data_IF_815290701433
#
_entry.id   IF_815290701433
#
_cell.length_a   1.000
_cell.length_b   1.000
_cell.length_c   1.000
_cell.angle_alpha   90.00
_cell.angle_beta   90.00
_cell.angle_gamma   90.00
#
_symmetry.space_group_name_H-M   'P 1'
#
loop_
_entity.id
_entity.type
_entity.pdbx_description
1 polymer ?
#
# COMPACT_ATOMS: atom_id res chain seq x y z
N UNK A 1 3.30 -20.31 12.87
CA UNK A 1 2.75 -18.96 12.41
C UNK A 1 3.31 -18.68 11.51
N UNK A 2 3.61 -18.63 9.99
CA UNK A 2 4.30 -17.80 9.06
C UNK A 2 4.27 -16.56 9.37
N UNK A 3 5.54 -16.33 9.55
CA UNK A 3 5.84 -14.59 9.63
C UNK A 3 5.59 -13.96 8.38
N UNK A 4 4.97 -12.70 8.29
CA UNK A 4 4.57 -11.46 7.87
C UNK A 4 5.48 -11.24 6.94
N UNK A 5 5.70 -11.43 5.28
CA UNK A 5 6.59 -11.16 4.54
C UNK A 5 6.36 -10.16 3.84
N UNK A 6 7.56 -9.11 3.80
CA UNK A 6 7.47 -8.22 2.76
C UNK A 6 7.39 -8.28 1.71
N UNK A 7 7.65 -9.63 0.96
CA UNK A 7 7.34 -9.98 -0.77
C UNK A 7 6.48 -11.37 -0.54
N UNK A 8 5.59 -11.48 -0.91
CA UNK A 8 4.52 -12.64 -1.34
C UNK A 8 4.30 -12.10 -2.96
N UNK A 9 4.90 -13.41 -3.38
CA UNK A 9 4.54 -13.59 -5.27
C UNK A 9 2.96 -13.43 -5.29
N UNK A 10 2.40 -14.39 -4.54
CA UNK A 10 0.70 -15.23 -4.75
C UNK A 10 0.06 -13.69 -4.53
N UNK A 11 0.60 -13.42 -3.44
CA UNK A 11 -0.90 -11.89 -3.06
C UNK A 11 -0.12 -10.79 -3.98
N UNK A 12 1.08 -10.39 -4.71
CA UNK A 12 1.36 -9.21 -5.29
C UNK A 12 0.75 -9.83 -7.08
N UNK A 13 1.15 -10.73 -7.59
CA UNK A 13 0.49 -11.62 -8.58
C UNK A 13 -1.06 -11.63 -9.00
N UNK A 14 -1.28 -11.49 -7.59
CA UNK A 14 -3.34 -11.67 -7.74
C UNK A 14 -4.01 -10.97 -7.53
N UNK A 15 -3.05 -9.28 -6.67
CA UNK A 15 -3.86 -8.15 -5.91
C UNK A 15 -4.36 -7.32 -7.19
N UNK A 16 -5.94 -6.87 -7.36
CA UNK A 16 -6.50 -6.54 -8.17
C UNK A 16 -6.15 -4.87 -7.75
N UNK A 17 -5.88 -3.89 -7.01
CA UNK A 17 -5.60 -2.66 -6.65
C UNK A 17 -4.06 -2.54 -7.22
N UNK A 18 -3.76 -2.29 -8.71
CA UNK A 18 -2.79 -1.96 -8.63
C UNK A 18 -1.53 -0.51 -8.46
N UNK A 19 -2.46 0.15 -7.29
CA UNK A 19 -2.25 0.61 -6.52
C UNK A 19 -1.01 0.17 -5.61
N UNK A 20 -1.68 -0.21 -4.72
CA UNK A 20 -1.36 -1.38 -4.08
C UNK A 20 0.12 -2.13 -4.36
N UNK A 21 0.49 -2.84 -5.79
CA UNK A 21 1.06 -3.39 -6.01
C UNK A 21 2.09 -2.08 -6.64
N UNK A 22 1.97 -1.30 -6.65
CA UNK A 22 3.07 0.27 -7.55
C UNK A 22 3.68 0.76 -6.14
N UNK A 23 2.77 0.68 -4.69
CA UNK A 23 3.44 1.70 -3.49
C UNK A 23 4.11 -0.20 -2.89
N UNK A 24 3.86 -1.57 -2.90
CA UNK A 24 4.30 -2.91 -2.80
C UNK A 24 6.08 -2.33 -3.49
N UNK A 25 5.91 -2.33 -4.97
CA UNK A 25 7.45 -2.15 -5.81
C UNK A 25 8.03 -1.00 -5.13
N UNK A 26 7.84 0.32 -4.52
CA UNK A 26 8.72 1.12 -4.18
C UNK A 26 9.02 0.78 -3.43
N UNK A 27 8.16 0.20 -2.00
CA UNK A 27 8.86 -0.19 -0.68
C UNK A 27 9.55 -0.92 -0.60
N UNK A 28 9.41 -2.07 -1.51
CA UNK A 28 10.39 -3.08 -2.03
C UNK A 28 12.32 -2.82 -2.59
N UNK A 29 11.69 -1.73 -3.41
CA UNK A 29 13.11 -1.23 -4.08
C UNK A 29 13.71 -0.35 -3.25
N UNK A 30 12.85 0.13 -1.99
CA UNK A 30 13.69 0.97 -1.69
C UNK A 30 14.21 0.49 -0.40
N UNK A 31 14.01 -0.87 0.16
CA UNK A 31 14.76 -1.79 0.83
C UNK A 31 16.14 -2.26 0.23
N UNK A 32 16.51 -2.71 -1.34
CA UNK A 32 17.35 -2.94 -1.61
C UNK A 32 18.47 -1.71 -2.41
N UNK A 33 17.65 -0.42 -2.48
CA UNK A 33 18.64 0.52 -2.16
C UNK A 33 19.37 1.25 -0.94
N UNK A 34 18.44 0.53 0.14
CA UNK A 34 19.40 0.75 1.43
C UNK A 34 20.39 0.26 2.23
N UNK A 35 20.15 -1.63 1.50
CA UNK A 35 21.31 -2.67 1.35
C UNK A 35 22.16 -2.48 0.41
N UNK A 36 22.26 -1.32 -0.64
CA UNK A 36 22.88 -1.68 -1.09
C UNK A 36 22.96 -2.27 -3.15
N UNK A 37 21.81 -2.88 -2.81
CA UNK A 37 21.60 -3.63 -3.97
C UNK A 37 21.17 -2.78 -5.43
N UNK A 38 21.89 -1.85 -5.56
CA UNK A 38 21.39 -0.75 -6.96
C UNK A 38 21.10 -1.37 -7.94
N UNK A 39 21.76 -2.45 -8.74
CA UNK A 39 21.40 -3.00 -9.42
C UNK A 39 20.01 -3.65 -9.70
N UNK A 40 19.55 -3.97 -8.53
CA UNK A 40 17.89 -4.65 -8.40
C UNK A 40 17.16 -3.39 -8.53
N UNK A 41 17.48 -2.61 -7.50
CA UNK A 41 16.57 -1.25 -7.01
C UNK A 41 16.36 -0.26 -8.72
N UNK A 42 17.49 -0.29 -9.39
CA UNK A 42 17.58 0.32 -10.99
C UNK A 42 16.98 -0.86 -12.07
N UNK A 43 16.56 -2.26 -11.45
CA UNK A 43 15.58 -2.80 -12.65
C UNK A 43 14.14 -2.49 -12.31
N UNK A 44 14.15 -2.49 -11.16
CA UNK A 44 12.68 -2.54 -10.86
C UNK A 44 12.06 -0.86 -10.89
N UNK A 45 12.84 -0.38 -10.47
CA UNK A 45 12.25 1.60 -10.78
C UNK A 45 12.36 1.68 -11.94
N UNK A 46 13.26 1.01 -13.08
CA UNK A 46 12.83 0.68 -14.35
C UNK A 46 11.38 0.22 -15.17
N UNK A 47 11.25 -0.63 -14.39
CA UNK A 47 10.12 -1.78 -15.02
C UNK A 47 8.62 -0.34 -14.35
N UNK A 48 8.77 0.49 -13.38
CA UNK A 48 7.90 1.40 -12.74
C UNK A 48 7.75 2.63 -13.91
N UNK A 49 9.13 2.59 -14.53
CA UNK A 49 9.20 3.81 -15.46
C UNK A 49 8.90 3.75 -16.70
N UNK A 50 9.09 2.21 -17.11
CA UNK A 50 8.52 1.95 -18.60
C UNK A 50 6.37 2.11 -18.20
N UNK A 51 5.94 2.16 -17.20
CA UNK A 51 4.48 1.74 -16.81
C UNK A 51 3.99 3.64 -16.58
N UNK A 52 5.06 4.15 -16.26
CA UNK A 52 4.75 5.65 -15.26
C UNK A 52 4.68 6.69 -16.75
N UNK A 53 3.57 7.14 -16.80
CA UNK A 53 3.64 8.18 -17.76
C UNK A 53 3.24 9.49 -17.11
N UNK A 54 2.97 9.53 -15.38
CA UNK A 54 2.56 11.28 -15.27
C UNK A 54 3.58 11.64 -14.48
N UNK A 55 3.88 12.61 -14.06
CA UNK A 55 4.96 13.89 -13.55
C UNK A 55 4.76 13.45 -11.77
N UNK A 56 3.40 13.00 -11.84
CA UNK A 56 3.31 13.06 -9.92
C UNK A 56 3.96 11.69 -10.04
N UNK A 57 3.84 10.12 -10.62
CA UNK A 57 4.07 9.32 -10.55
C UNK A 57 5.72 9.41 -10.45
N UNK A 58 6.08 10.32 -11.62
CA UNK A 58 7.43 9.91 -11.61
C UNK A 58 8.67 11.07 -10.04
N UNK A 59 7.84 11.89 -9.61
CA UNK A 59 7.92 12.79 -8.57
C UNK A 59 7.81 11.51 -7.21
N UNK A 60 7.46 11.02 -7.53
CA UNK A 60 7.33 9.48 -6.31
C UNK A 60 8.83 8.59 -6.54
N UNK A 61 9.20 8.37 -7.47
CA UNK A 61 10.50 7.95 -7.88
C UNK A 61 11.61 8.79 -7.61
N UNK A 62 11.80 9.98 -7.52
CA UNK A 62 13.01 10.90 -7.09
C UNK A 62 13.42 10.57 -5.98
N UNK A 63 13.14 9.70 -4.85
CA UNK A 63 13.94 9.17 -4.63
C UNK A 63 14.87 8.44 -3.98
N UNK A 64 15.15 7.63 -5.65
CA UNK A 64 15.94 6.95 -6.08
C UNK A 64 16.90 7.07 -6.50
N UNK A 65 16.59 8.94 -7.24
CA UNK A 65 17.85 9.18 -7.90
C UNK A 65 19.13 9.63 -7.30
N UNK A 66 19.89 10.13 -6.24
CA UNK A 66 20.51 10.41 -5.04
C UNK A 66 21.34 9.09 -4.84
N UNK A 67 20.37 7.80 -5.30
CA UNK A 67 21.21 6.11 -5.15
C UNK A 67 21.91 6.01 -6.63
N UNK A 68 21.28 6.19 -7.41
CA UNK A 68 21.87 6.03 -8.94
C UNK A 68 22.78 6.87 -9.22
N UNK A 69 23.01 8.20 -8.76
CA UNK A 69 24.03 8.99 -9.15
C UNK A 69 25.30 8.48 -8.47
N UNK A 70 25.08 7.93 -7.40
CA UNK A 70 26.21 7.82 -6.21
C UNK A 70 26.98 6.20 -6.79
N UNK A 71 25.97 4.86 -7.41
CA UNK A 71 26.21 4.45 -7.82
C UNK A 71 26.91 4.65 -9.47
N UNK A 72 26.50 5.45 -10.20
CA UNK A 72 26.39 5.62 -11.67
C UNK A 72 25.71 5.04 -12.61
N UNK A 73 24.96 4.72 -11.79
CA UNK A 73 23.98 3.47 -12.39
C UNK A 73 22.43 3.48 -13.01
N UNK A 74 22.50 4.53 -13.68
CA UNK A 74 21.18 5.49 -13.93
C UNK A 74 19.95 4.19 -15.09
N UNK A 75 18.76 4.11 -14.58
CA UNK A 75 17.85 3.68 -15.33
C UNK A 75 17.69 4.18 -16.64
N UNK A 76 17.59 3.63 -17.95
CA UNK A 76 17.95 4.27 -19.20
C UNK A 76 16.41 5.12 -19.77
N UNK A 77 15.54 4.75 -18.60
CA UNK A 77 14.45 6.11 -19.04
C UNK A 77 14.24 6.85 -18.40
N UNK A 78 14.81 7.46 -17.60
CA UNK A 78 15.64 8.88 -17.22
C UNK A 78 16.31 9.62 -17.93
N UNK A 79 16.10 10.78 -18.64
CA UNK A 79 16.39 11.45 -20.02
C UNK A 79 18.21 12.06 -19.25
N UNK A 80 19.32 11.99 -19.67
CA UNK A 80 20.36 12.48 -19.08
C UNK A 80 20.62 14.10 -18.70
N UNK A 81 19.98 14.52 -19.29
CA UNK A 81 19.57 16.17 -18.72
C UNK A 81 18.87 16.41 -17.48
N UNK A 82 18.69 14.95 -17.04
CA UNK A 82 17.89 15.11 -15.61
C UNK A 82 18.54 14.20 -14.71
N UNK A 83 19.42 13.68 -15.19
CA UNK A 83 20.81 12.73 -14.10
C UNK A 83 21.44 13.73 -14.04
N UNK A 84 21.09 15.04 -13.85
CA UNK A 84 22.25 16.23 -13.05
C UNK A 84 22.35 16.28 -11.69
N UNK A 85 23.67 16.14 -11.36
CA UNK A 85 23.86 16.61 -10.00
C UNK A 85 23.29 17.76 -9.55
N UNK A 86 22.95 19.00 -10.35
CA UNK A 86 22.71 20.26 -9.78
C UNK A 86 21.59 20.29 -8.96
N UNK A 87 20.60 19.23 -8.71
CA UNK A 87 19.59 19.29 -7.76
C UNK A 87 20.06 18.51 -6.61
N UNK A 88 21.04 18.10 -6.43
CA UNK A 88 21.74 17.35 -5.55
C UNK A 88 22.81 18.31 -4.76
N UNK A 89 23.22 19.44 -5.53
CA UNK A 89 23.90 21.06 -4.98
C UNK A 89 23.11 21.69 -4.43
N UNK A 90 21.86 21.87 -4.71
CA UNK A 90 21.05 22.97 -4.66
C UNK A 90 20.11 22.70 -3.46
N UNK A 91 19.97 21.63 -3.25
CA UNK A 91 19.42 21.43 -1.93
C UNK A 91 20.77 21.62 -0.78
N UNK A 92 21.55 20.96 -0.87
CA UNK A 92 22.81 21.48 0.13
C UNK A 92 22.66 22.89 -0.26
N UNK A 93 22.83 23.45 -0.86
CA UNK A 93 22.96 25.21 -0.73
C UNK A 93 21.91 25.85 -0.16
N UNK A 94 20.76 24.97 0.09
CA UNK A 94 19.67 26.19 0.90
C UNK A 94 19.43 25.88 2.37
N UNK A 95 20.48 24.92 2.69
CA UNK A 95 21.23 24.89 4.21
C UNK A 95 22.24 25.22 4.57
N UNK A 96 23.30 26.22 3.66
CA UNK A 96 24.29 26.73 3.68
C UNK A 96 23.95 28.08 3.93
N UNK A 97 24.07 29.00 5.02
CA UNK A 97 25.32 29.98 4.85
C UNK A 97 24.78 30.52 6.38
N UNK A 98 25.80 30.53 7.21
CA UNK A 98 26.29 31.76 8.09
C UNK A 98 26.61 31.05 9.63
N UNK A 99 27.65 31.23 9.77
CA UNK A 99 28.06 30.96 11.07
C UNK A 99 28.41 31.11 12.44
N UNK A 100 29.66 30.84 13.04
CA UNK A 100 29.83 30.18 14.72
C UNK A 100 31.00 29.01 14.63
N UNK A 101 31.74 28.78 14.00
CA UNK A 101 32.17 26.85 14.03
C UNK A 101 32.79 26.38 15.56
N UNK A 102 32.95 27.09 16.29
CA UNK A 102 33.22 26.50 17.53
C UNK A 102 32.11 26.11 18.66
N UNK A 103 30.92 26.72 18.38
CA UNK A 103 29.37 26.89 19.43
C UNK A 103 28.80 25.80 18.90
N UNK A 104 28.46 25.15 17.78
CA UNK A 104 27.37 24.98 16.60
C UNK A 104 28.17 22.60 16.95
N UNK A 105 29.45 23.12 16.96
CA UNK A 105 30.47 21.64 17.53
C UNK A 105 29.74 20.82 18.74
N UNK A 106 29.71 21.65 19.97
CA UNK A 106 29.30 21.40 20.80
C UNK A 106 27.67 20.70 21.08
N UNK A 107 27.28 21.67 20.69
CA UNK A 107 25.63 21.47 20.39
C UNK A 107 25.23 20.30 18.87
N UNK A 108 26.29 20.01 18.23
CA UNK A 108 25.89 18.68 17.18
C UNK A 108 26.07 17.27 17.87
N UNK A 109 27.15 17.66 18.44
CA UNK A 109 28.00 15.92 19.17
C UNK A 109 26.92 15.98 20.59
N UNK A 110 26.59 17.18 21.50
CA UNK A 110 25.64 16.95 22.51
C UNK A 110 24.61 16.38 21.94
N UNK A 111 23.72 17.18 20.32
CA UNK A 111 22.56 16.34 20.03
C UNK A 111 22.85 15.26 19.90
N UNK A 112 24.46 14.12 19.05
CA UNK A 112 23.79 12.94 18.76
C UNK A 112 24.08 12.21 19.99
N UNK A 113 24.39 12.37 21.34
CA UNK A 113 24.45 11.71 22.16
C UNK A 113 23.10 11.54 22.65
N UNK A 114 22.30 12.32 22.68
CA UNK A 114 20.76 12.54 22.95
C UNK A 114 20.07 11.63 22.47
N UNK A 115 20.26 12.16 20.88
CA UNK A 115 19.78 11.10 19.53
C UNK A 115 19.93 9.62 20.05
N UNK A 116 21.92 9.29 19.60
CA UNK A 116 21.79 7.56 20.39
C UNK A 116 21.15 6.88 21.44
N UNK A 117 21.16 7.51 22.12
CA UNK A 117 20.55 7.52 23.51
C UNK A 117 19.04 7.38 23.59
N UNK A 118 18.26 7.87 22.89
CA UNK A 118 16.96 8.22 22.38
C UNK A 118 16.66 6.81 21.27
N UNK A 119 17.64 6.97 20.40
CA UNK A 119 17.58 5.65 19.24
C UNK A 119 17.73 4.44 19.97
N UNK A 120 18.63 4.02 21.11
CA UNK A 120 18.36 3.22 22.34
C UNK A 120 17.51 2.57 22.94
N UNK A 121 16.83 3.77 23.95
CA UNK A 121 15.53 3.60 24.23
C UNK A 121 14.16 3.44 23.54
N UNK A 122 14.48 3.23 21.79
CA UNK A 122 13.05 2.66 21.18
C UNK A 122 12.75 3.98 20.24
N UNK A 123 13.40 4.83 20.45
CA UNK A 123 12.60 6.29 19.30
C UNK A 123 13.19 5.93 17.83
N UNK A 124 12.11 5.10 17.09
CA UNK A 124 12.45 4.70 15.76
C UNK A 124 13.48 5.71 14.77
N UNK A 125 12.50 6.64 14.46
CA UNK A 125 12.80 7.82 13.74
C UNK A 125 14.36 8.59 13.71
N UNK A 126 14.75 8.57 14.99
CA UNK A 126 15.41 9.33 15.73
C UNK A 126 16.73 8.79 15.36
N UNK A 127 16.99 7.60 15.20
CA UNK A 127 18.54 6.58 14.83
C UNK A 127 18.69 7.14 12.99
N UNK A 128 18.00 7.43 12.13
CA UNK A 128 18.36 8.00 11.23
C UNK A 128 18.89 9.13 11.58
N UNK A 129 17.90 9.99 12.08
CA UNK A 129 18.92 11.20 12.48
C UNK A 129 19.90 11.27 12.93
N UNK A 130 19.97 10.08 13.98
CA UNK A 130 21.36 10.61 14.72
C UNK A 130 22.34 9.85 13.70
N UNK A 131 22.50 9.05 12.25
CA UNK A 131 23.30 8.60 11.65
C UNK A 131 23.51 10.01 10.36
N UNK A 132 22.37 10.64 10.37
CA UNK A 132 22.63 12.24 9.29
C UNK A 132 23.63 12.77 10.02
N UNK A 133 23.21 13.10 11.92
CA UNK A 133 24.13 14.20 12.52
C UNK A 133 25.80 13.33 12.26
N UNK A 134 25.79 12.24 12.88
CA UNK A 134 27.28 11.72 12.78
C UNK A 134 28.10 11.69 11.51
N UNK A 135 27.47 11.45 10.12
CA UNK A 135 28.16 11.84 8.76
C UNK A 135 27.94 13.45 8.69
N UNK A 136 27.08 14.28 8.90
CA UNK A 136 27.60 16.03 9.12
C UNK A 136 28.94 16.39 9.95
N UNK A 137 28.95 15.60 11.28
CA UNK A 137 30.32 15.70 11.96
C UNK A 137 31.55 14.95 11.68
N UNK A 138 31.49 13.69 10.88
CA UNK A 138 32.70 12.99 9.91
C UNK A 138 32.87 14.32 8.78
N UNK A 139 32.22 14.28 8.12
CA UNK A 139 32.59 15.29 6.95
C UNK A 139 33.12 16.80 7.55
N UNK A 140 32.88 16.96 8.36
CA UNK A 140 33.55 18.68 8.73
C UNK A 140 35.10 18.42 8.89
N UNK A 141 35.82 17.11 9.27
CA UNK A 141 37.29 16.96 9.04
C UNK A 141 37.67 16.12 7.82
N UNK A 142 37.07 15.51 7.38
CA UNK A 142 37.04 14.39 6.66
C UNK A 142 36.44 14.45 5.02
N UNK A 143 37.36 14.47 3.99
CA UNK A 143 36.50 14.88 3.12
C UNK A 143 36.75 13.43 2.28
N UNK A 144 37.66 12.50 2.49
CA UNK A 144 37.12 11.00 1.93
C UNK A 144 36.22 10.23 2.66
N UNK A 145 35.35 9.65 1.37
CA UNK A 145 33.72 8.98 1.96
C UNK A 145 34.32 7.41 2.51
N UNK A 146 35.59 6.69 2.24
CA UNK A 146 36.12 5.87 3.08
C UNK A 146 36.21 5.68 4.47
N UNK A 147 36.84 7.05 4.44
CA UNK A 147 37.35 7.49 5.95
C UNK A 147 36.09 8.18 6.94
N UNK A 148 35.58 8.54 5.96
CA UNK A 148 33.83 9.08 7.06
C UNK A 148 33.07 7.82 7.41
N UNK A 149 33.05 6.77 6.35
CA UNK A 149 32.31 5.47 6.48
C UNK A 149 33.08 4.25 7.72
N UNK A 150 34.48 4.83 8.10
CA UNK A 150 35.11 4.11 9.09
C UNK A 150 34.64 4.99 10.34
N UNK A 151 34.43 6.29 10.66
CA UNK A 151 34.02 7.08 11.66
C UNK A 151 33.28 6.14 12.39
N UNK A 152 33.84 6.17 14.06
CA UNK A 152 33.17 5.29 15.07
C UNK A 152 31.85 5.52 15.11
N UNK A 153 31.64 6.75 14.84
CA UNK A 153 30.12 7.43 15.03
C UNK A 153 29.14 6.95 14.20
N UNK A 154 29.69 6.63 12.69
CA UNK A 154 28.88 6.46 11.37
C UNK A 154 28.49 4.91 12.01
N UNK A 155 29.49 4.27 12.11
CA UNK A 155 29.59 2.66 12.41
C UNK A 155 28.46 1.96 13.56
N UNK A 156 28.21 2.93 14.84
CA UNK A 156 27.57 3.12 15.98
C UNK A 156 25.84 3.38 15.28
N UNK A 157 25.92 4.25 14.60
CA UNK A 157 24.63 4.67 14.07
C UNK A 157 23.93 3.88 12.96
N UNK A 158 25.17 3.15 12.33
CA UNK A 158 24.60 1.70 11.79
C UNK A 158 24.18 0.21 12.03
N UNK A 159 25.02 0.42 13.16
CA UNK A 159 24.90 -0.86 14.13
C UNK A 159 23.63 -0.38 14.72
N UNK A 160 23.35 0.52 15.46
CA UNK A 160 21.74 0.50 15.89
C UNK A 160 20.67 0.54 14.96
N UNK A 161 20.81 1.30 13.31
CA UNK A 161 19.70 1.28 12.31
C UNK A 161 19.55 -0.65 12.23
N UNK A 162 21.07 -1.14 12.13
CA UNK A 162 20.54 -2.55 11.73
C UNK A 162 19.73 -3.46 12.72
N UNK A 163 19.79 -2.68 13.71
CA UNK A 163 18.90 -3.62 14.89
C UNK A 163 17.39 -3.60 14.82
N UNK A 164 17.44 -2.39 14.35
CA UNK A 164 15.32 -1.47 14.45
C UNK A 164 15.35 -1.69 13.07
N UNK A 165 16.02 -2.06 11.82
CA UNK A 165 15.89 -2.18 10.75
C UNK A 165 14.26 -3.04 10.19
N UNK A 166 13.62 -3.70 10.97
CA UNK A 166 12.46 -4.18 11.14
C UNK A 166 11.13 -3.13 11.08
N UNK A 167 11.83 -1.87 12.26
CA UNK A 167 10.30 -1.34 12.21
C UNK A 167 10.02 -0.51 10.67
N UNK A 168 8.73 0.10 11.24
CA UNK A 168 8.17 0.27 9.73
C UNK A 168 8.49 1.84 8.90
N UNK A 169 9.40 1.97 9.59
CA UNK A 169 9.59 3.84 9.55
C UNK A 169 11.33 4.05 8.79
N UNK A 170 11.92 3.03 9.50
CA UNK A 170 13.27 3.52 9.13
C UNK A 170 13.05 3.05 7.81
N UNK A 171 13.34 2.59 6.68
CA UNK A 171 13.66 2.11 5.31
C UNK A 171 13.05 3.62 4.77
N UNK A 172 11.81 4.04 5.14
CA UNK A 172 11.36 5.51 4.68
C UNK A 172 11.74 6.23 4.76
N UNK A 173 12.29 6.60 6.17
CA UNK A 173 13.65 7.32 6.47
C UNK A 173 14.56 7.70 5.89
N UNK A 174 15.32 6.27 5.80
CA UNK A 174 17.00 6.34 5.47
C UNK A 174 16.83 6.41 3.86
N UNK A 175 15.59 6.00 2.81
CA UNK A 175 15.92 6.70 1.44
C UNK A 175 15.22 8.18 1.41
N UNK A 176 14.69 8.82 1.81
CA UNK A 176 14.39 10.50 2.24
C UNK A 176 16.04 11.25 2.51
N UNK A 177 16.60 10.83 3.12
CA UNK A 177 18.02 11.85 3.30
C UNK A 177 19.59 11.63 2.32
N UNK A 178 18.97 12.46 1.12
CA UNK A 178 20.43 12.26 -0.22
C UNK A 178 21.48 12.14 0.76
N UNK A 179 21.91 12.53 1.42
CA UNK A 179 23.12 12.56 2.37
C UNK A 179 23.58 10.99 2.97
N UNK A 180 22.72 10.08 3.13
CA UNK A 180 23.13 9.05 3.49
C UNK A 180 22.87 8.01 2.43
N UNK A 181 23.33 8.76 0.77
CA UNK A 181 22.72 7.85 -0.39
C UNK A 181 24.22 6.78 -0.73
N UNK A 182 25.79 8.20 -0.68
CA UNK A 182 27.05 7.58 -0.87
C UNK A 182 27.41 6.47 0.09
N UNK A 183 26.67 6.12 0.91
CA UNK A 183 27.28 5.05 2.37
C UNK A 183 26.33 3.71 2.56
N UNK A 184 24.97 3.98 1.92
CA UNK A 184 24.26 3.25 1.80
C UNK A 184 24.08 2.51 0.36
N UNK A 185 24.34 3.30 -0.54
CA UNK A 185 25.07 2.40 -2.00
C UNK A 185 25.66 1.73 -1.93
N UNK A 186 26.67 1.85 -1.13
CA UNK A 186 28.00 1.27 -0.84
C UNK A 186 27.84 0.15 0.05
N UNK A 187 26.17 -0.39 0.39
CA UNK A 187 26.23 -1.62 1.20
C UNK A 187 26.44 -1.23 2.75
N UNK A 188 26.89 -0.26 3.82
CA UNK A 188 27.75 -0.31 4.50
C UNK A 188 26.47 -0.58 5.71
N UNK A 189 25.15 -0.08 5.59
CA UNK A 189 24.24 -1.08 6.33
C UNK A 189 24.24 -2.94 5.98
N UNK A 190 24.01 -3.06 4.94
CA UNK A 190 23.80 -4.53 4.56
C UNK A 190 25.22 -5.27 5.20
N UNK A 191 26.63 -5.29 5.57
CA UNK A 191 27.59 -5.22 6.22
C UNK A 191 27.60 -5.66 7.81
N UNK A 192 26.61 -4.48 8.12
CA UNK A 192 25.46 -4.63 9.94
C UNK A 192 24.55 -5.68 9.84
N UNK A 193 23.76 -5.94 8.80
CA UNK A 193 22.72 -7.19 8.63
C UNK A 193 23.56 -8.04 8.61
N UNK A 194 23.32 -9.01 9.42
CA UNK A 194 24.26 -10.44 8.88
C UNK A 194 22.95 -11.50 7.51
N UNK A 195 23.31 -10.79 6.55
CA UNK A 195 22.39 -11.11 5.11
C UNK A 195 23.86 -11.76 4.57
N UNK A 196 22.93 -12.68 4.13
CA UNK A 196 23.39 -13.57 3.23
C UNK A 196 23.30 -13.46 1.18
N UNK A 197 24.38 -13.04 1.11
CA UNK A 197 24.55 -12.01 -0.63
C UNK A 197 23.98 -13.47 -1.33
N UNK A 198 24.12 -14.13 -1.17
CA UNK A 198 23.41 -15.57 -2.42
C UNK A 198 21.81 -15.62 -1.43
N UNK A 199 21.23 -15.40 -1.13
CA UNK A 199 19.87 -15.18 -0.68
C UNK A 199 19.47 -14.05 -1.15
N UNK A 200 20.02 -13.11 -0.93
CA UNK A 200 19.66 -11.44 -1.15
C UNK A 200 19.27 -11.51 -2.57
N UNK A 201 20.92 -12.20 -3.60
CA UNK A 201 20.62 -11.76 -4.71
C UNK A 201 19.20 -13.18 -5.77
N UNK A 202 19.19 -13.86 -4.88
CA UNK A 202 18.10 -14.83 -5.27
C UNK A 202 16.57 -13.99 -4.99
N UNK A 203 16.49 -13.54 -3.62
CA UNK A 203 15.69 -12.70 -3.86
C UNK A 203 15.17 -11.43 -4.52
N UNK A 204 16.29 -11.10 -4.80
CA UNK A 204 16.36 -9.87 -6.09
C UNK A 204 15.74 -10.28 -7.45
N UNK A 205 16.40 -11.73 -7.83
CA UNK A 205 15.60 -11.85 -8.81
C UNK A 205 14.16 -12.34 -8.99
N UNK A 206 14.03 -13.17 -7.57
CA UNK A 206 12.44 -13.37 -7.63
C UNK A 206 11.09 -12.32 -7.62
N UNK A 207 11.79 -11.55 -6.85
CA UNK A 207 10.83 -10.04 -7.22
C UNK A 207 11.00 -9.21 -8.32
N UNK A 208 12.04 -9.30 -9.19
CA UNK A 208 12.08 -8.70 -10.60
C UNK A 208 10.86 -9.71 -11.74
N UNK A 209 11.48 -10.68 -11.18
CA UNK A 209 10.74 -11.67 -12.16
C UNK A 209 9.11 -11.49 -11.80
N UNK A 210 8.73 -11.65 -10.42
CA UNK A 210 7.43 -11.11 -10.14
C UNK A 210 6.55 -10.00 -10.81
N UNK A 211 7.64 -8.81 -10.57
CA UNK A 211 6.86 -7.85 -11.05
C UNK A 211 6.82 -7.59 -12.46
N UNK A 212 8.00 -8.16 -13.38
CA UNK A 212 8.33 -8.33 -14.49
C UNK A 212 6.83 -9.02 -15.05
N UNK A 213 6.31 -10.32 -14.58
CA UNK A 213 5.17 -11.34 -15.01
C UNK A 213 4.06 -9.86 -14.72
N UNK A 214 3.84 -9.46 -13.34
CA UNK A 214 2.41 -8.30 -12.74
C UNK A 214 2.19 -7.63 -13.62
N UNK A 215 3.83 -6.75 -14.42
CA UNK A 215 3.24 -5.44 -15.69
C UNK A 215 3.01 -6.16 -16.67
N UNK A 216 3.90 -7.22 -17.35
CA UNK A 216 3.83 -7.87 -18.37
C UNK A 216 2.68 -8.24 -18.94
N UNK A 217 2.00 -9.22 -17.89
CA UNK A 217 0.76 -10.31 -18.19
C UNK A 217 -0.57 -9.80 -17.33
N UNK A 218 -0.58 -8.63 -16.56
CA UNK A 218 -1.41 -8.45 -15.53
C UNK A 218 -1.63 -9.17 -14.21
N UNK A 219 -2.77 -9.08 -13.94
CA UNK A 219 -3.87 -9.77 -12.51
C UNK A 219 -3.85 -11.41 -12.85
N UNK A 220 -3.18 -12.11 -12.69
CA UNK A 220 -3.68 -13.64 -12.30
C UNK A 220 -4.71 -13.23 -11.36
N UNK A 221 -5.83 -14.21 -11.60
CA UNK A 221 -7.48 -14.67 -10.69
C UNK A 221 -6.79 -15.66 -9.47
N UNK A 222 -7.27 -14.82 -8.71
CA UNK A 222 -7.09 -15.68 -7.45
C UNK A 222 -7.59 -16.70 -7.01
N UNK A 223 -6.86 -17.96 -6.71
CA UNK A 223 -8.07 -19.58 -6.24
C UNK A 223 -9.09 -19.18 -5.49
N UNK A 224 -9.40 -17.77 -4.84
CA UNK A 224 -10.38 -17.94 -4.19
C UNK A 224 -11.98 -17.26 -4.72
N UNK A 225 -11.69 -16.86 -5.92
CA UNK A 225 -12.16 -16.51 -7.16
C UNK A 225 -13.43 -17.46 -7.95
N UNK A 226 -12.50 -18.65 -7.55
CA UNK A 226 -13.61 -19.53 -8.05
C UNK A 226 -14.29 -20.84 -7.08
N UNK A 227 -13.76 -20.11 -6.17
CA UNK A 227 -14.79 -21.13 -4.72
C UNK A 227 -15.57 -20.35 -4.59
N UNK A 228 -16.78 -21.74 -4.02
CA UNK A 228 -18.42 -21.26 -4.36
C UNK A 228 -18.73 -20.02 -2.88
N UNK A 229 -19.49 -19.22 -3.02
CA UNK A 229 -19.77 -18.22 -1.69
C UNK A 229 -19.56 -18.89 0.07
N UNK A 230 -20.39 -19.86 -0.04
CA UNK A 230 -19.87 -20.46 1.48
C UNK A 230 -18.76 -20.63 1.64
N UNK A 231 -17.92 -21.30 1.15
CA UNK A 231 -16.20 -21.43 1.07
C UNK A 231 -15.62 -20.29 1.66
N UNK A 232 -15.97 -19.28 0.51
CA UNK A 232 -15.13 -17.68 0.67
C UNK A 232 -15.51 -17.12 2.42
N UNK A 233 -17.29 -17.64 2.98
CA UNK A 233 -17.82 -17.06 4.18
C UNK A 233 -17.03 -18.00 5.23
N UNK A 234 -16.82 -19.04 4.90
CA UNK A 234 -15.92 -19.82 6.36
C UNK A 234 -14.49 -19.49 6.73
N UNK A 235 -13.69 -19.59 4.87
CA UNK A 235 -12.44 -18.89 5.31
C UNK A 235 -12.29 -17.71 6.08
N UNK A 236 -13.17 -16.83 5.71
CA UNK A 236 -13.45 -15.39 5.96
C UNK A 236 -13.46 -15.55 7.90
N UNK A 237 -14.39 -16.45 8.18
CA UNK A 237 -14.54 -16.53 9.61
C UNK A 237 -13.35 -17.33 9.89
N UNK A 238 -13.01 -17.99 9.49
CA UNK A 238 -11.79 -18.45 10.18
C UNK A 238 -10.34 -17.82 10.23
N UNK A 239 -10.20 -17.10 9.18
CA UNK A 239 -9.00 -16.09 9.48
C UNK A 239 -9.54 -14.77 10.60
N UNK A 240 -10.66 -14.52 10.40
CA UNK A 240 -10.83 -13.30 11.34
C UNK A 240 -10.93 -13.94 12.55
N UNK A 241 -11.38 -15.06 13.22
CA UNK A 241 -11.17 -15.50 14.55
C UNK A 241 -10.17 -15.93 14.60
N UNK A 242 -8.94 -16.34 13.98
CA UNK A 242 -7.67 -16.51 14.15
C UNK A 242 -6.54 -15.12 14.32
N UNK A 243 -6.78 -14.02 13.23
CA UNK A 243 -6.09 -13.12 13.75
C UNK A 243 -6.70 -12.27 13.98
N UNK A 244 -7.95 -11.75 14.40
CA UNK A 244 -8.25 -10.77 15.04
C UNK A 244 -8.48 -10.94 16.61
N UNK A 245 -7.83 -11.48 17.04
CA UNK A 245 -7.27 -12.00 18.39
C UNK A 245 -7.63 -10.77 19.54
N UNK A 246 -6.35 -10.05 19.13
CA UNK A 246 -6.43 -8.75 19.72
C UNK A 246 -7.38 -8.01 20.19
N UNK A 247 -8.12 -7.78 18.66
CA UNK A 247 -9.02 -6.51 19.00
C UNK A 247 -10.10 -6.79 19.90
N UNK A 248 -10.62 -8.31 20.19
CA UNK A 248 -11.69 -8.83 21.17
C UNK A 248 -11.26 -8.98 22.42
N UNK A 249 -10.10 -8.76 22.78
CA UNK A 249 -8.88 -8.77 24.11
C UNK A 249 -8.90 -7.53 24.16
N UNK A 250 -8.60 -5.88 23.35
CA UNK A 250 -8.35 -4.49 23.65
C UNK A 250 -9.91 -4.54 24.05
N UNK A 251 -11.26 -4.88 23.74
CA UNK A 251 -12.37 -4.72 23.86
C UNK A 251 -13.29 -5.51 25.34
N UNK A 252 -12.36 -6.30 26.12
CA UNK A 252 -12.49 -6.90 26.60
C UNK A 252 -13.73 -8.21 26.60
N UNK A 253 -13.60 -8.48 25.32
CA UNK A 253 -14.77 -9.33 24.75
C UNK A 253 -14.45 -10.78 24.14
N UNK A 254 -15.12 -11.99 24.64
CA UNK A 254 -15.10 -13.44 23.85
C UNK A 254 -14.69 -13.28 22.88
N UNK A 255 -13.68 -13.92 21.77
CA UNK A 255 -13.83 -14.61 20.30
C UNK A 255 -15.17 -14.74 20.33
N UNK A 256 -16.17 -14.64 18.86
CA UNK A 256 -17.25 -14.96 18.93
C UNK A 256 -17.15 -16.38 18.68
N UNK A 257 -18.46 -17.58 18.55
CA UNK A 257 -18.68 -18.60 18.14
C UNK A 257 -18.65 -18.56 16.83
N UNK A 258 -19.42 -18.28 16.39
CA UNK A 258 -19.67 -17.64 14.51
C UNK A 258 -19.88 -16.11 14.02
N UNK A 259 -19.18 -16.46 13.37
CA UNK A 259 -19.89 -15.12 12.31
C UNK A 259 -21.02 -15.11 11.88
N UNK A 260 -21.71 -15.94 11.88
CA UNK A 260 -22.99 -16.40 10.92
C UNK A 260 -23.78 -16.31 12.13
N UNK A 261 -24.28 -15.46 12.39
CA UNK A 261 -24.88 -14.53 13.52
C UNK A 261 -26.66 -14.67 13.22
N UNK A 262 -27.18 -15.11 12.12
CA UNK A 262 -28.60 -15.34 11.93
C UNK A 262 -28.83 -16.77 11.08
N UNK A 263 -29.85 -17.03 11.61
CA UNK A 263 -30.44 -18.53 10.16
C UNK A 263 -30.30 -17.51 8.57
N UNK A 264 -30.16 -18.68 7.67
CA UNK A 264 -30.63 -18.58 6.30
C UNK A 264 -31.77 -18.15 6.23
N UNK A 265 -31.62 -17.05 5.32
CA UNK A 265 -32.93 -15.70 4.52
C UNK A 265 -33.24 -16.83 3.98
N UNK A 266 -34.44 -16.86 4.10
CA UNK A 266 -35.50 -17.50 2.89
C UNK A 266 -35.65 -17.21 1.64
N UNK A 267 -36.35 -17.50 0.87
CA UNK A 267 -36.87 -16.88 -0.48
C UNK A 267 -37.59 -15.68 -0.51
N UNK A 268 -38.63 -16.14 1.09
CA UNK A 268 -40.06 -15.31 1.23
C UNK A 268 -39.22 -13.75 1.93
N UNK A 269 -38.22 -14.27 2.47
CA UNK A 269 -37.64 -12.91 3.68
C UNK A 269 -36.46 -11.92 2.38
N UNK A 270 -36.02 -12.85 1.57
CA UNK A 270 -35.42 -11.96 0.14
C UNK A 270 -36.45 -10.94 -0.28
N UNK A 271 -37.45 -11.80 -0.90
CA UNK A 271 -38.83 -11.51 -2.04
C UNK A 271 -39.46 -10.17 -0.92
N UNK A 272 -39.43 -9.96 0.40
CA UNK A 272 -40.19 -9.03 1.15
C UNK A 272 -39.14 -8.06 0.99
N UNK A 273 -37.51 -8.37 1.23
CA UNK A 273 -37.16 -7.19 0.92
C UNK A 273 -37.21 -6.32 0.31
N UNK A 274 -36.95 -7.59 -1.31
CA UNK A 274 -36.77 -7.08 -2.57
C UNK A 274 -37.72 -5.49 -2.67
N UNK A 275 -39.33 -6.25 -2.44
CA UNK A 275 -40.50 -5.36 -2.10
C UNK A 275 -40.17 -3.89 -1.62
N UNK A 276 -39.80 -4.15 -0.05
CA UNK A 276 -39.83 -3.30 1.18
C UNK A 276 -38.67 -2.23 0.16
N UNK A 277 -37.42 -2.33 -0.33
CA UNK A 277 -36.87 -1.77 -1.34
C UNK A 277 -37.30 -0.82 -2.22
N UNK A 278 -37.91 -1.52 -3.09
CA UNK A 278 -38.38 -1.63 -4.30
C UNK A 278 -37.68 -1.64 -5.32
N UNK A 279 -37.11 -2.97 -5.29
CA UNK A 279 -35.53 -2.67 -6.48
C UNK A 279 -35.01 -4.32 -6.34
N UNK A 280 -34.95 -4.89 -7.33
CA UNK A 280 -34.17 -6.53 -7.34
C UNK A 280 -32.81 -6.39 -7.38
N UNK A 281 -32.54 -6.84 -5.53
CA UNK A 281 -31.44 -7.42 -5.23
C UNK A 281 -29.97 -7.88 -6.16
N UNK A 282 -28.80 -7.62 -6.59
CA UNK A 282 -28.02 -8.47 -7.06
C UNK A 282 -27.73 -10.04 -6.32
N UNK A 283 -27.37 -11.13 -7.25
CA UNK A 283 -27.48 -12.35 -7.27
C UNK A 283 -26.83 -12.63 -6.30
N UNK A 284 -25.61 -12.04 -6.40
CA UNK A 284 -24.47 -13.08 -5.53
C UNK A 284 -24.64 -12.18 -4.06
N UNK A 285 -25.34 -11.22 -3.78
CA UNK A 285 -25.78 -10.78 -2.37
C UNK A 285 -26.89 -11.56 -1.99
N UNK A 286 -28.44 -11.79 -3.21
CA UNK A 286 -28.85 -13.12 -2.70
C UNK A 286 -28.49 -14.26 -2.07
N UNK A 287 -27.45 -14.87 -2.73
CA UNK A 287 -27.16 -16.18 -2.39
C UNK A 287 -26.25 -15.91 -0.90
N UNK A 288 -25.16 -15.10 -0.73
CA UNK A 288 -24.77 -14.15 0.31
C UNK A 288 -25.91 -14.58 1.91
N UNK A 289 -26.99 -13.92 1.46
CA UNK A 289 -28.35 -13.70 2.36
C UNK A 289 -29.01 -14.71 2.86
N UNK A 290 -29.22 -16.21 1.35
CA UNK A 290 -29.06 -17.59 2.07
C UNK A 290 -28.12 -18.36 2.41
N UNK A 291 -26.99 -17.67 2.98
CA UNK A 291 -26.11 -18.66 3.81
C UNK A 291 -26.14 -17.99 4.64
N UNK A 292 -26.11 -16.74 5.30
CA UNK A 292 -25.53 -16.25 6.52
C UNK A 292 -26.42 -14.91 7.33
N UNK A 293 -27.40 -15.00 6.09
CA UNK A 293 -28.22 -13.37 6.44
C UNK A 293 -27.71 -12.46 7.48
N UNK A 294 -26.51 -11.61 6.64
CA UNK A 294 -25.67 -11.14 7.89
C UNK A 294 -24.53 -12.02 7.85
N UNK A 295 -23.61 -10.98 8.31
CA UNK A 295 -22.13 -11.70 9.27
C UNK A 295 -21.63 -10.62 9.61
N UNK A 296 -20.95 -11.25 11.06
CA UNK A 296 -20.07 -10.35 12.07
C UNK A 296 -18.62 -9.90 11.37
N UNK A 297 -18.42 -8.55 12.08
CA UNK A 297 -17.53 -7.97 11.60
C UNK A 297 -15.62 -8.77 11.07
N UNK A 298 -15.06 -8.40 10.36
CA UNK A 298 -14.46 -9.20 9.58
C UNK A 298 -12.93 -8.52 9.54
N UNK A 299 -12.16 -9.16 10.15
CA UNK A 299 -10.78 -8.73 10.62
C UNK A 299 -9.89 -8.34 9.28
N UNK A 300 -9.39 -6.66 9.30
CA UNK A 300 -8.77 -6.37 8.27
C UNK A 300 -7.27 -6.17 7.62
N UNK A 301 -6.73 -6.94 9.46
CA UNK A 301 -5.52 -6.94 9.68
C UNK A 301 -4.49 -4.92 10.72
N UNK A 302 -5.93 -4.47 11.25
CA UNK A 302 -5.97 -3.72 11.89
C UNK A 302 -7.08 -3.19 12.73
N UNK A 303 -8.27 -3.55 12.61
CA UNK A 303 -9.47 -3.43 13.18
C UNK A 303 -10.66 -4.76 12.75
N UNK A 304 -11.46 -4.78 12.81
CA UNK A 304 -12.53 -5.38 12.42
C UNK A 304 -13.43 -4.64 11.30
N UNK A 305 -13.51 -4.52 10.24
CA UNK A 305 -14.29 -4.13 9.03
C UNK A 305 -15.91 -4.14 9.50
N UNK A 306 -16.83 -3.36 9.35
CA UNK A 306 -18.11 -3.24 9.65
C UNK A 306 -19.29 -4.89 9.35
N UNK A 307 -20.07 -5.33 10.69
CA UNK A 307 -20.62 -6.36 9.88
C UNK A 307 -21.31 -6.03 9.24
N UNK A 308 -22.15 -6.91 8.72
CA UNK A 308 -22.56 -7.42 6.90
C UNK A 308 -24.61 -7.35 7.79
N UNK A 309 -25.32 -6.82 7.59
CA UNK A 309 -26.41 -6.87 7.39
C UNK A 309 -27.74 -8.48 7.63
N UNK A 310 -28.45 -8.70 8.08
CA UNK A 310 -29.47 -9.52 7.93
C UNK A 310 -30.39 -8.49 7.29
N UNK A 311 -31.28 -9.18 6.27
CA UNK A 311 -32.74 -8.80 5.83
C UNK A 311 -33.57 -7.49 6.43
N UNK A 312 -33.47 -7.95 7.69
CA UNK A 312 -34.29 -6.68 8.74
C UNK A 312 -33.63 -5.44 8.57
N UNK A 313 -32.20 -5.54 8.94
CA UNK A 313 -31.24 -4.38 9.23
C UNK A 313 -31.25 -3.13 7.53
N UNK A 314 -31.05 -4.31 6.43
CA UNK A 314 -31.17 -3.87 5.23
C UNK A 314 -32.00 -2.42 4.76
N UNK A 315 -31.28 -1.62 4.33
CA UNK A 315 -32.26 -0.24 4.12
C UNK A 315 -31.65 0.20 3.19
N UNK A 316 -32.27 1.20 2.50
CA UNK A 316 -32.04 2.52 1.92
C UNK A 316 -31.33 3.38 3.17
N UNK A 317 -29.82 3.54 2.44
CA UNK A 317 -28.47 4.58 3.48
C UNK A 317 -29.18 6.16 3.30
N UNK A 318 -29.16 6.44 4.31
CA UNK A 318 -29.15 8.07 4.78
C UNK A 318 -28.32 8.73 3.86
N UNK A 319 -28.80 10.15 3.53
CA UNK A 319 -28.41 11.07 2.30
C UNK A 319 -26.74 11.02 3.09
N UNK A 320 -26.61 11.50 4.21
CA UNK A 320 -25.47 11.14 4.63
C UNK A 320 -24.46 10.66 3.98
N UNK A 321 -24.89 9.20 3.80
CA UNK A 321 -23.62 8.04 2.92
C UNK A 321 -23.71 8.46 1.73
N UNK A 322 -24.27 9.41 0.68
CA UNK A 322 -23.75 9.40 -0.81
C UNK A 322 -22.76 10.17 -0.95
N UNK A 323 -21.97 9.20 -1.62
CA UNK A 323 -20.78 9.34 -2.48
C UNK A 323 -20.89 10.36 -2.98
N UNK A 324 -20.14 11.74 -2.92
CA UNK A 324 -20.22 12.78 -4.03
C UNK A 324 -18.96 12.50 -5.04
N UNK A 325 -18.11 11.42 -4.82
CA UNK A 325 -17.70 11.23 -6.31
C UNK A 325 -17.28 9.64 -6.30
N UNK A 326 -17.69 9.07 -7.26
CA UNK A 326 -17.26 7.38 -7.24
C UNK A 326 -17.01 7.23 -8.74
N UNK A 327 -15.36 6.54 -8.32
CA UNK A 327 -14.58 5.68 -8.77
C UNK A 327 -14.79 4.55 -9.04
N UNK A 328 -14.95 3.66 -10.01
CA UNK A 328 -15.16 2.10 -9.68
C UNK A 328 -13.91 1.33 -9.74
N UNK A 329 -12.49 1.69 -9.70
CA UNK A 329 -11.19 1.28 -9.57
C UNK A 329 -10.37 2.76 -8.67
N UNK A 330 -9.10 1.88 -7.91
CA UNK A 330 -8.20 2.58 -6.87
C UNK A 330 -7.58 3.59 -8.59
N UNK A 331 -7.14 4.75 -7.92
CA UNK A 331 -6.32 5.84 -8.62
C UNK A 331 -4.83 5.28 -7.99
N UNK A 332 -4.07 4.85 -9.12
CA UNK A 332 -2.31 4.73 -8.53
C UNK A 332 -2.07 5.52 -8.49
N UNK A 333 -2.38 6.94 -8.25
CA UNK A 333 -1.65 7.87 -7.89
C UNK A 333 -2.54 8.77 -6.82
N UNK A 334 -3.63 8.21 -6.20
CA UNK A 334 -4.44 9.23 -5.43
C UNK A 334 -5.13 10.13 -5.97
N UNK A 335 -5.31 10.37 -7.04
CA UNK A 335 -5.98 11.66 -7.67
C UNK A 335 -6.51 11.06 -8.72
N UNK A 336 -7.24 11.73 -9.37
CA UNK A 336 -8.43 12.20 -10.16
C UNK A 336 -7.52 12.21 -11.41
N UNK A 337 -7.15 11.28 -12.58
CA UNK A 337 -6.11 12.23 -13.80
C UNK A 337 -7.05 12.34 -14.54
N UNK A 338 -8.73 11.50 -15.22
CA UNK A 338 -9.43 10.96 -15.68
C UNK A 338 -10.42 12.13 -15.56
N UNK A 339 -10.90 13.35 -16.38
CA UNK A 339 -11.26 14.21 -15.99
C UNK A 339 -12.79 14.10 -16.93
N UNK A 340 -13.75 14.69 -16.60
CA UNK A 340 -15.64 14.47 -17.23
C UNK A 340 -15.71 15.69 -17.91
N UNK A 341 -15.19 16.77 -16.82
CA UNK A 341 -15.75 18.46 -17.27
C UNK A 341 -14.00 19.23 -17.19
N UNK A 342 -14.60 20.95 -17.75
CA UNK A 342 -13.99 21.76 -18.01
C UNK A 342 -13.78 22.20 -16.74
N UNK A 343 -14.15 21.86 -15.67
CA UNK A 343 -14.05 22.79 -14.29
C UNK A 343 -12.33 22.39 -13.80
N UNK A 344 -11.97 22.98 -12.76
CA UNK A 344 -10.59 22.60 -11.89
C UNK A 344 -10.85 21.27 -11.46
N UNK A 345 -11.59 20.98 -11.35
CA UNK A 345 -12.10 19.39 -10.36
C UNK A 345 -12.86 18.42 -11.47
N UNK A 346 -12.57 17.56 -11.39
CA UNK A 346 -13.37 16.28 -11.86
C UNK A 346 -14.67 16.25 -11.41
N UNK A 347 -15.57 16.49 -11.91
CA UNK A 347 -17.49 16.14 -11.36
C UNK A 347 -17.73 15.01 -11.81
N UNK A 348 -16.91 13.69 -10.97
CA UNK A 348 -17.43 12.81 -11.19
C UNK A 348 -18.84 12.38 -10.49
N UNK A 349 -19.80 11.52 -11.27
CA UNK A 349 -21.20 11.20 -10.68
C UNK A 349 -21.17 10.51 -9.46
N UNK A 350 -21.78 10.87 -8.69
CA UNK A 350 -22.19 11.00 -7.31
C UNK A 350 -22.48 9.07 -7.09
N UNK A 351 -23.00 8.76 -5.96
CA UNK A 351 -23.49 7.27 -6.25
C UNK A 351 -24.91 7.24 -6.10
N UNK A 352 -25.28 8.87 -5.93
CA UNK A 352 -26.73 8.53 -5.39
C UNK A 352 -27.05 7.82 -4.37
N UNK A 353 -28.49 7.67 -4.13
CA UNK A 353 -29.35 6.86 -2.85
C UNK A 353 -28.88 5.37 -2.90
N UNK A 354 -27.94 4.66 -2.12
CA UNK A 354 -27.24 3.86 -2.38
C UNK A 354 -28.24 2.59 -1.51
N UNK A 355 -27.56 1.40 -1.02
CA UNK A 355 -28.53 0.38 -0.27
C UNK A 355 -27.27 0.00 0.33
N UNK A 356 -27.71 -0.16 2.26
CA UNK A 356 -26.82 0.13 2.94
C UNK A 356 -26.82 -1.25 3.51
N UNK A 357 -25.88 -2.34 3.21
CA UNK A 357 -25.69 -3.91 3.54
C UNK A 357 -24.91 -3.68 4.84
N UNK A 358 -24.12 -3.34 5.12
CA UNK A 358 -23.72 -3.14 6.88
C UNK A 358 -23.09 -1.55 7.12
N UNK A 359 -23.09 -1.27 8.32
CA UNK A 359 -22.23 -0.49 8.54
C UNK A 359 -22.09 -0.53 10.40
N UNK A 360 -21.04 0.34 11.06
CA UNK A 360 -20.17 0.71 12.10
C UNK A 360 -19.62 1.57 12.19
N UNK A 361 -20.22 2.30 13.15
CA UNK A 361 -19.27 3.61 13.69
C UNK A 361 -19.39 4.86 11.71
N UNK A 362 -17.97 4.54 11.72
CA UNK A 362 -17.65 5.68 10.13
C UNK A 362 -17.56 4.60 9.38
N UNK A 363 -17.52 3.07 9.31
CA UNK A 363 -17.47 1.75 8.51
C UNK A 363 -18.86 1.35 7.87
N UNK A 364 -18.93 1.66 6.71
CA UNK A 364 -19.96 1.36 5.82
C UNK A 364 -19.94 0.37 4.57
N UNK A 365 -20.68 -0.47 4.29
CA UNK A 365 -20.64 -1.25 2.90
C UNK A 365 -21.98 -0.82 2.01
N UNK A 366 -21.83 0.01 1.16
CA UNK A 366 -22.83 0.10 0.33
C UNK A 366 -23.33 -0.45 -1.29
N UNK A 367 -24.56 -0.86 -1.79
CA UNK A 367 -24.64 -0.87 -3.03
C UNK A 367 -25.39 0.20 -3.81
N UNK A 368 -24.17 0.25 -5.00
CA UNK A 368 -24.71 1.35 -5.81
C UNK A 368 -25.99 0.50 -6.97
N UNK A 369 -26.95 1.16 -7.12
CA UNK A 369 -28.02 0.68 -7.88
C UNK A 369 -27.77 0.40 -9.55
N UNK A 370 -28.05 0.10 -10.41
CA UNK A 370 -28.53 -0.27 -11.33
C UNK A 370 -28.37 1.09 -12.21
N UNK A 371 -29.06 1.97 -11.56
CA UNK A 371 -29.64 3.02 -12.50
C UNK A 371 -28.14 4.33 -12.17
N UNK A 372 -27.45 4.05 -10.79
CA UNK A 372 -26.85 4.64 -10.87
C UNK A 372 -25.07 3.87 -11.46
N UNK A 373 -25.34 2.92 -11.21
CA UNK A 373 -23.67 2.16 -11.39
C UNK A 373 -23.37 2.68 -13.12
N UNK A 374 -24.93 2.65 -13.86
CA UNK A 374 -24.91 2.90 -14.91
C UNK A 374 -24.36 4.56 -15.53
N UNK A 375 -24.95 5.29 -14.71
CA UNK A 375 -24.27 6.91 -14.92
C UNK A 375 -22.84 6.80 -14.48
N UNK A 376 -22.34 5.98 -13.99
CA UNK A 376 -20.54 6.18 -13.56
C UNK A 376 -19.82 5.44 -14.67
N UNK A 377 -20.43 4.58 -14.74
CA UNK A 377 -20.42 3.39 -16.20
C UNK A 377 -20.36 4.54 -17.70
N UNK A 378 -21.19 5.43 -17.72
CA UNK A 378 -21.13 5.91 -19.07
C UNK A 378 -20.49 7.69 -19.21
N UNK A 379 -20.30 7.67 -18.05
CA UNK A 379 -19.01 8.55 -17.38
C UNK A 379 -17.51 8.52 -18.31
N UNK A 380 -17.38 7.22 -17.70
CA UNK A 380 -15.75 6.41 -18.00
C UNK A 380 -15.98 6.48 -19.28
N UNK A 381 -17.04 5.97 -20.31
CA UNK A 381 -16.56 6.43 -21.75
C UNK A 381 -16.91 7.63 -22.12
N UNK A 382 -17.71 8.69 -21.53
CA UNK A 382 -17.25 10.02 -22.01
C UNK A 382 -16.00 10.49 -21.75
N UNK A 383 -15.36 10.28 -20.72
CA UNK A 383 -13.92 10.84 -20.72
C UNK A 383 -13.18 10.47 -21.20
N UNK A 384 -13.15 8.99 -21.52
CA UNK A 384 -11.99 8.25 -22.41
C UNK A 384 -12.24 8.47 -23.59
N UNK A 385 -13.20 9.27 -24.39
CA UNK A 385 -14.13 9.79 -25.65
C UNK A 385 -13.41 10.71 -25.57
N UNK A 386 -13.10 11.76 -24.73
CA UNK A 386 -13.26 13.08 -24.63
C UNK A 386 -11.54 13.42 -25.57
N UNK A 387 -11.21 14.01 -26.43
CA UNK A 387 -9.75 14.77 -26.82
C UNK A 387 -9.18 15.45 -25.76
N UNK A 388 -9.88 16.58 -24.94
CA UNK A 388 -8.93 16.55 -23.62
C UNK A 388 -8.44 15.63 -22.36
N UNK A 389 -8.82 14.91 -22.47
CA UNK A 389 -8.46 14.17 -21.55
C UNK A 389 -6.89 13.72 -21.99
N UNK A 390 -5.58 13.72 -21.69
CA UNK A 390 -4.40 13.23 -21.92
C UNK A 390 -4.22 11.49 -22.46
N UNK A 391 -3.62 11.01 -23.60
CA UNK A 391 -3.94 9.68 -23.68
C UNK A 391 -3.12 9.01 -22.48
N UNK A 392 -1.95 9.64 -21.52
CA UNK A 392 -1.19 9.26 -20.61
C UNK A 392 -2.16 8.59 -19.62
N UNK A 393 -3.47 9.77 -19.07
CA UNK A 393 -4.12 9.75 -17.83
C UNK A 393 -5.32 8.57 -18.74
N UNK A 394 -6.14 8.43 -19.58
CA UNK A 394 -6.78 7.21 -20.72
C UNK A 394 -6.19 5.86 -20.42
N UNK A 395 -4.62 5.98 -20.61
CA UNK A 395 -3.93 4.42 -20.21
C UNK A 395 -3.78 4.11 -19.00
N UNK A 396 -3.20 5.39 -18.02
CA UNK A 396 -3.61 4.64 -16.36
C UNK A 396 -5.14 4.33 -15.81
N UNK A 397 -5.77 4.92 -15.82
CA UNK A 397 -6.51 4.50 -15.95
C UNK A 397 -7.45 3.11 -16.34
N UNK A 398 -7.16 3.23 -17.81
CA UNK A 398 -7.36 1.81 -18.34
C UNK A 398 -6.69 0.57 -17.67
N UNK A 399 -5.77 0.29 -17.13
CA UNK A 399 -4.53 -0.45 -16.47
C UNK A 399 -5.24 -0.95 -15.26
N UNK A 400 -5.89 0.64 -14.61
CA UNK A 400 -6.36 0.11 -12.89
C UNK A 400 -7.71 -0.87 -13.43
N UNK A 401 -8.44 -0.44 -14.23
CA UNK A 401 -9.67 -1.11 -15.02
C UNK A 401 -9.03 -2.78 -15.03
N UNK A 402 -8.22 -2.83 -15.61
CA UNK A 402 -7.85 -3.61 -16.04
C UNK A 402 -7.49 -4.80 -15.29
N UNK A 403 -6.56 -4.23 -14.07
CA UNK A 403 -6.00 -5.03 -13.20
C UNK A 403 -7.47 -5.69 -11.92
N UNK A 404 -8.62 -4.93 -12.08
CA UNK A 404 -9.78 -5.08 -11.14
C UNK A 404 -10.63 -6.39 -12.04
N UNK A 405 -11.00 -5.73 -13.34
CA UNK A 405 -12.23 -6.34 -13.97
C UNK A 405 -11.75 -7.05 -14.68
N UNK A 406 -9.99 -7.18 -15.45
CA UNK A 406 -9.80 -7.78 -16.29
C UNK A 406 -10.24 -7.17 -17.93
N UNK A 407 -11.25 -6.31 -18.22
CA UNK A 407 -10.99 -5.43 -19.14
C UNK A 407 -12.34 -4.13 -18.97
N UNK A 408 -12.36 -3.29 -19.58
CA UNK A 408 -13.43 -2.33 -19.37
C UNK A 408 -14.58 -2.96 -19.76
N UNK A 409 -14.56 -3.49 -20.69
CA UNK A 409 -15.85 -4.64 -21.51
C UNK A 409 -16.29 -5.45 -20.07
N UNK A 410 -15.74 -6.40 -19.38
CA UNK A 410 -16.22 -6.76 -18.58
C UNK A 410 -16.58 -6.13 -17.07
N UNK A 411 -15.90 -4.71 -17.08
CA UNK A 411 -16.38 -3.65 -16.04
C UNK A 411 -18.04 -2.78 -16.22
N UNK A 412 -17.82 -2.60 -17.85
CA UNK A 412 -19.74 -2.31 -18.26
C UNK A 412 -20.30 -3.49 -18.24
N UNK A 413 -20.49 -4.90 -17.61
CA UNK A 413 -21.33 -5.36 -17.04
C UNK A 413 -21.52 -5.56 -15.94
N UNK A 414 -21.06 -4.39 -14.82
CA UNK A 414 -21.87 -4.04 -13.71
C UNK A 414 -23.38 -3.42 -13.93
N UNK A 415 -23.50 -4.04 -13.29
CA UNK A 415 -25.39 -3.96 -12.89
C UNK A 415 -25.23 -3.30 -11.50
N UNK A 416 -24.43 -4.15 -10.83
CA UNK A 416 -24.65 -3.43 -9.35
C UNK A 416 -23.16 -3.30 -8.89
N UNK A 417 -22.66 -2.44 -8.76
CA UNK A 417 -21.23 -2.14 -7.94
C UNK A 417 -21.45 -1.18 -6.25
N UNK A 418 -20.01 -2.12 -5.56
CA UNK A 418 -20.10 -1.88 -4.18
C UNK A 418 -19.13 -1.37 -3.95
N UNK A 419 -19.31 -0.62 -2.85
CA UNK A 419 -18.32 0.17 -2.29
C UNK A 419 -18.17 0.18 -0.31
N UNK A 420 -16.96 0.41 0.34
CA UNK A 420 -16.76 0.16 1.38
C UNK A 420 -16.32 1.41 1.96
N UNK A 421 -17.27 2.22 2.55
CA UNK A 421 -16.38 3.69 3.36
C UNK A 421 -16.25 3.16 4.66
N UNK A 422 -14.31 3.99 4.56
CA UNK A 422 -13.99 3.90 5.59
C UNK A 422 -13.26 5.55 5.96
N UNK A 423 -13.43 6.03 7.21
CA UNK A 423 -12.82 7.66 7.94
C UNK A 423 -12.79 8.69 6.77
N UNK A 424 -12.04 7.65 5.86
CA UNK A 424 -11.13 8.98 4.85
C UNK A 424 -11.52 8.26 3.67
N UNK A 425 -11.57 7.06 3.37
CA UNK A 425 -11.51 6.40 1.95
C UNK A 425 -12.72 5.87 1.52
N UNK A 426 -12.93 5.97 0.24
CA UNK A 426 -14.41 4.98 -0.17
C UNK A 426 -13.28 4.27 -1.46
N UNK A 427 -13.11 2.81 -0.93
CA UNK A 427 -13.47 1.50 -1.58
C UNK A 427 -13.61 0.86 -2.34
N UNK A 428 -13.43 0.92 -4.22
CA UNK A 428 -14.55 0.54 -4.83
C UNK A 428 -14.52 -1.14 -5.02
N UNK A 429 -14.83 -2.10 -4.49
CA UNK A 429 -15.09 -3.52 -4.77
C UNK A 429 -15.21 -4.22 -6.07
N UNK A 430 -16.38 -3.37 -6.79
CA UNK A 430 -17.01 -4.42 -8.19
C UNK A 430 -18.07 -4.30 -7.39
N UNK A 431 -18.39 -6.09 -7.83
CA UNK A 431 -20.10 -6.19 -7.13
C UNK A 431 -19.65 -7.02 -5.50
N UNK A 432 -20.74 -7.06 -4.85
CA UNK A 432 -20.71 -8.25 -3.94
C UNK A 432 -19.75 -8.80 -3.33
N UNK A 433 -19.32 -9.84 -4.86
CA UNK A 433 -18.70 -10.76 -4.08
C UNK A 433 -17.54 -10.74 -4.09
N UNK A 434 -16.68 -9.74 -5.20
CA UNK A 434 -15.55 -8.98 -4.95
C UNK A 434 -15.18 -8.39 -3.88
N UNK A 435 -16.37 -8.12 -3.02
CA UNK A 435 -16.05 -6.92 -1.81
C UNK A 435 -15.47 -8.13 -0.49
N UNK A 436 -16.63 -9.30 -0.82
CA UNK A 436 -16.16 -10.51 0.39
C UNK A 436 -14.65 -11.05 -0.08
N UNK A 437 -13.95 -11.12 -0.94
CA UNK A 437 -12.80 -11.63 -1.55
C UNK A 437 -12.08 -11.06 -1.19
N UNK A 438 -12.26 -9.22 -1.44
CA UNK A 438 -11.19 -8.32 -0.79
C UNK A 438 -11.18 -8.50 0.62
N UNK A 439 -12.12 -8.86 1.82
CA UNK A 439 -12.04 -8.56 2.78
C UNK A 439 -12.12 -9.75 3.33
N UNK A 440 -11.90 -11.04 2.88
CA UNK A 440 -10.78 -12.33 2.82
C UNK A 440 -9.61 -12.30 3.23
N UNK A 441 -8.90 -11.16 1.43
CA UNK A 441 -7.63 -11.20 1.11
C UNK A 441 -7.10 -10.18 2.56
N UNK A 442 -7.61 -9.68 3.11
CA UNK A 442 -7.51 -8.34 4.21
C UNK A 442 -7.27 -9.56 5.28
N UNK A 443 -8.15 -10.22 5.55
CA UNK A 443 -8.07 -10.69 6.85
C UNK A 443 -7.16 -12.20 7.09
N UNK A 444 -6.56 -12.55 6.03
CA UNK A 444 -5.31 -13.34 5.57
C UNK A 444 -4.44 -12.68 6.38
N UNK A 445 -4.25 -11.31 6.60
CA UNK A 445 -3.07 -10.35 7.01
C UNK A 445 -3.24 -10.88 8.88
N UNK A 446 -1.98 -11.34 9.19
CA UNK A 446 -1.76 -12.03 10.56
C UNK A 446 -2.47 -10.64 11.80
N UNK A 447 -2.08 -11.13 12.58
CA UNK A 447 -3.13 -10.20 14.24
C UNK A 447 -2.27 -8.75 14.05
N UNK A 448 -2.92 -7.69 14.38
CA UNK A 448 -2.22 -6.54 15.04
C UNK A 448 -1.68 -6.77 16.17
N UNK A 449 -0.14 -6.80 16.31
CA UNK A 449 0.73 -6.48 17.56
C UNK A 449 0.94 -5.00 17.94
N UNK A 450 -0.14 -4.46 19.04
CA UNK A 450 0.10 -3.29 19.28
C UNK A 450 1.87 -3.30 20.37
N UNK A 451 2.32 -1.92 19.87
CA UNK A 451 3.61 -1.37 20.49
C UNK A 451 4.74 -2.22 20.06
N UNK A 452 4.96 -3.48 19.98
CA UNK A 452 5.50 -3.79 18.65
C UNK A 452 6.27 -3.77 17.57
N UNK A 453 6.84 -2.46 16.90
CA UNK A 453 7.12 -1.79 15.91
C UNK A 453 7.27 -2.89 15.13
N UNK A 454 6.20 -3.25 14.11
CA UNK A 454 6.58 -5.54 13.31
C UNK A 454 8.01 -5.03 13.18
N UNK A 455 8.47 -6.69 13.36
CA UNK A 455 9.01 -7.19 12.02
C UNK A 455 8.53 -8.05 11.36
N UNK A 456 8.09 -6.55 10.49
CA UNK A 456 7.94 -6.43 9.36
C UNK A 456 8.86 -7.52 8.30
N UNK A 457 8.77 -8.54 7.83
CA UNK A 457 9.39 -9.74 7.21
C UNK A 457 10.13 -8.98 5.85
N UNK A 458 11.15 -8.38 6.51
CA UNK A 458 11.75 -7.56 5.66
C UNK A 458 12.73 -8.47 4.51
N UNK A 459 12.95 -8.42 3.74
CA UNK A 459 14.17 -9.35 2.82
C UNK A 459 15.65 -9.36 3.16
N UNK A 460 15.94 -7.86 4.10
CA UNK A 460 17.02 -8.27 4.71
C UNK A 460 16.86 -9.48 5.67
N UNK A 461 16.00 -9.62 6.67
CA UNK A 461 15.39 -11.18 7.76
C UNK A 461 15.12 -12.19 6.63
N UNK A 462 14.29 -11.95 6.07
CA UNK A 462 14.76 -13.14 5.30
C UNK A 462 15.29 -14.01 4.58
N UNK A 463 17.02 -12.88 4.42
CA UNK A 463 17.92 -13.43 3.48
C UNK A 463 19.06 -13.61 5.10
N UNK A 464 18.57 -13.81 5.93
CA UNK A 464 19.78 -13.99 6.92
C UNK A 464 20.75 -14.55 6.84
N UNK A 465 21.64 -15.10 7.00
CA UNK A 465 22.84 -16.21 7.18
C UNK A 465 22.49 -16.98 8.13
N UNK A 466 22.21 -18.47 7.97
CA UNK A 466 21.45 -19.61 9.11
C UNK A 466 22.26 -19.75 10.14
N UNK A 467 23.62 -18.83 10.17
CA UNK A 467 24.31 -19.24 11.73
C UNK A 467 24.33 -17.66 12.34
N UNK A 468 23.59 -16.80 12.20
CA UNK A 468 22.94 -15.85 12.88
C UNK A 468 22.19 -15.22 14.04
#
# INVERSE_FOLDING_TARGET
MSQPRQFDRDALLTNPSLSEVYNKLVSVASEFAVLGEIETTRTLVSLLLRDTTLDWQRQQLKIFEPFFAAAGLWPAEIPEEDRTTKTASKTVAKHSLDDEENGRQKDDEKKLQEQMKQARDGGSSVVVDALCTAMRLASKHIEDLQEIKSDSRVQEALELISKNLHRKRIIKSLVAHHELCGILSAGELAQKVPVDKAKLEAAGKEVIETFSERFNKGRKKHDIESKPMKEVLLELERYTKANGTSHWDAMEEPVPETLFVLPPATDEQVSSLEKKLGITLPDDYKDFLKISNGFGGTWNGYHLDNPLYGVDDVSWARESFEVPYVELHNSISGIIELRINDISKPEWPSSGRTVEIGSLDVLSTLLIPPKNTKVILDAYQEALDDPKNSDDAKKQTLKSIEARYGSMEEMKKLDWATIEQHDSETLPSGTFRQCLEDRLRRAKSGPYLYGTEKDLGRIAYSCKADDS
#
